data_IF_243144704465
#
_entry.id   IF_243144704465
#
_cell.length_a   1.000
_cell.length_b   1.000
_cell.length_c   1.000
_cell.angle_alpha   90.00
_cell.angle_beta   90.00
_cell.angle_gamma   90.00
#
_symmetry.space_group_name_H-M   'P 1'
#
loop_
_entity.id
_entity.type
_entity.pdbx_description
1 polymer ?
#
# COMPACT_ATOMS: atom_id res chain seq x y z
N UNK A 1 -9.08 -0.51 2.75
CA UNK A 1 -8.66 -1.79 2.70
C UNK A 1 -7.57 -1.86 3.24
N UNK A 2 -6.41 -1.93 2.88
CA UNK A 2 -5.06 -2.28 3.59
C UNK A 2 -4.63 -2.01 4.92
N UNK A 3 -5.36 -0.34 5.43
CA UNK A 3 -4.76 0.57 6.38
C UNK A 3 -5.82 0.01 7.28
N UNK A 4 -7.28 -0.16 6.79
CA UNK A 4 -8.00 -0.93 7.96
C UNK A 4 -7.92 -2.51 8.70
N UNK A 5 -6.95 -3.25 7.81
CA UNK A 5 -6.59 -5.00 7.38
C UNK A 5 -5.29 -4.50 8.50
N UNK A 6 -4.66 -3.40 8.65
CA UNK A 6 -2.99 -3.20 9.07
C UNK A 6 -2.73 -2.65 10.59
N UNK A 7 -4.17 -2.06 10.84
CA UNK A 7 -4.46 -1.36 11.74
C UNK A 7 -3.48 -0.12 11.71
N UNK A 8 -4.01 1.01 10.15
CA UNK A 8 -3.02 2.10 10.09
C UNK A 8 -1.89 2.07 8.76
N UNK A 9 -2.22 0.50 8.42
CA UNK A 9 -0.49 0.63 7.39
C UNK A 9 0.36 -0.88 7.02
N UNK A 10 1.05 -1.16 6.14
CA UNK A 10 2.36 -2.08 6.55
C UNK A 10 3.63 -1.21 6.73
N UNK A 11 4.37 -1.77 7.05
CA UNK A 11 6.35 -1.43 7.16
C UNK A 11 6.15 -0.88 5.69
N UNK A 12 6.42 -1.88 5.05
CA UNK A 12 6.84 -2.08 4.11
C UNK A 12 5.33 -2.66 2.85
N UNK A 13 5.92 -1.99 1.26
CA UNK A 13 4.73 -2.32 0.66
C UNK A 13 6.28 -2.13 -0.90
N UNK A 14 5.52 -3.39 -2.07
CA UNK A 14 6.06 -3.48 -3.22
C UNK A 14 4.87 -3.67 -3.94
N UNK A 15 4.90 -2.83 -5.49
CA UNK A 15 4.15 -2.78 -6.41
C UNK A 15 5.10 -3.93 -7.55
N UNK A 16 4.24 -5.11 -8.02
CA UNK A 16 4.86 -6.02 -9.23
C UNK A 16 4.11 -6.08 -10.42
N UNK A 17 2.88 -5.44 -10.31
CA UNK A 17 1.85 -5.45 -11.86
C UNK A 17 1.78 -4.02 -12.57
N UNK A 18 2.88 -3.16 -12.60
CA UNK A 18 3.00 -2.03 -13.43
C UNK A 18 1.86 -1.19 -13.41
N UNK A 19 0.86 -1.60 -12.45
CA UNK A 19 -0.44 -0.82 -12.51
C UNK A 19 -0.48 0.30 -11.55
N UNK A 20 -0.69 1.67 -12.62
CA UNK A 20 -0.16 3.30 -11.94
C UNK A 20 -1.55 3.24 -10.91
N UNK A 21 -2.50 2.96 -11.03
CA UNK A 21 -3.61 3.07 -9.67
C UNK A 21 -3.20 1.85 -8.50
N UNK A 22 -2.84 1.08 -8.96
CA UNK A 22 -1.85 -0.62 -7.73
C UNK A 22 -0.60 0.27 -7.24
N UNK A 23 0.13 0.86 -8.11
CA UNK A 23 1.25 2.06 -7.20
C UNK A 23 0.89 3.28 -6.37
N UNK A 24 0.08 3.80 -6.96
CA UNK A 24 -0.54 4.52 -5.74
C UNK A 24 -1.37 4.25 -4.46
N UNK A 25 -1.91 2.87 -5.01
CA UNK A 25 -2.68 2.26 -3.36
C UNK A 25 -0.89 1.74 -2.62
N UNK A 26 -0.17 1.37 -3.45
CA UNK A 26 0.73 0.69 -2.85
C UNK A 26 1.90 2.13 -1.37
N UNK A 27 1.63 2.75 -2.02
CA UNK A 27 2.57 3.45 -1.94
C UNK A 27 1.62 4.39 -0.65
N UNK A 28 0.47 4.48 -0.60
CA UNK A 28 -0.51 4.90 0.49
C UNK A 28 -0.87 4.12 1.73
N UNK A 29 -0.42 2.45 1.30
CA UNK A 29 -0.47 1.71 2.68
C UNK A 29 1.03 1.48 3.43
N UNK A 30 1.53 2.31 2.87
CA UNK A 30 2.78 2.32 3.89
C UNK A 30 2.76 4.14 4.62
N UNK A 31 3.07 3.37 6.30
CA UNK A 31 2.67 4.60 6.93
C UNK A 31 3.62 5.00 7.87
N UNK A 32 4.57 5.80 8.27
CA UNK A 32 5.10 5.82 9.86
C UNK A 32 4.59 5.33 10.87
#
# INVERSE_FOLDING_TARGET
>A
VLAEMTNGGVDRSIECTGNIQAMISAFECVHD
#
